data_IF_343043350329
#
_entry.id   IF_343043350329
#
_cell.length_a   1.000
_cell.length_b   1.000
_cell.length_c   1.000
_cell.angle_alpha   90.00
_cell.angle_beta   90.00
_cell.angle_gamma   90.00
#
_symmetry.space_group_name_H-M   'P 1'
#
loop_
_entity.id
_entity.type
_entity.pdbx_description
1 polymer ?
#
# COMPACT_ATOMS: atom_id res chain seq x y z
N UNK A 1 17.24 13.18 -3.45
CA UNK A 1 16.05 12.16 -3.60
C UNK A 1 15.54 12.80 -2.50
N UNK A 2 13.88 12.96 -2.77
CA UNK A 2 12.90 12.95 -1.74
C UNK A 2 12.51 12.07 -1.75
N UNK A 3 11.30 11.29 -1.12
CA UNK A 3 10.45 10.53 -0.59
C UNK A 3 9.43 10.84 -0.18
N UNK A 4 8.58 10.22 -0.36
CA UNK A 4 7.18 10.88 0.31
C UNK A 4 6.47 9.37 0.82
N UNK A 5 5.37 8.97 1.61
CA UNK A 5 4.42 7.65 1.70
C UNK A 5 3.41 8.03 0.05
N UNK A 6 3.57 6.70 -0.27
CA UNK A 6 2.09 7.06 -1.11
C UNK A 6 1.00 7.20 -0.37
N UNK A 7 0.25 7.97 -1.32
CA UNK A 7 -1.27 8.14 -1.26
C UNK A 7 -2.40 7.07 -1.82
N UNK A 8 -3.51 7.63 -1.85
CA UNK A 8 -4.43 6.52 -2.65
C UNK A 8 -4.45 7.00 -4.11
N UNK A 9 -3.83 6.05 -4.93
CA UNK A 9 -4.01 6.07 -6.85
C UNK A 9 -4.64 5.23 -7.19
N UNK A 10 -4.75 4.97 -8.14
CA UNK A 10 -5.38 4.03 -9.45
C UNK A 10 -4.10 2.51 -8.57
N UNK A 11 -4.85 1.49 -8.30
CA UNK A 11 -4.40 -0.26 -8.17
C UNK A 11 -3.48 0.06 -9.23
N UNK A 12 -2.20 -0.18 -8.18
CA UNK A 12 -0.60 -0.50 -8.90
C UNK A 12 -0.10 -1.80 -8.26
N UNK A 13 1.18 -1.93 -8.84
CA UNK A 13 2.11 -3.09 -7.97
C UNK A 13 2.53 -2.64 -7.10
N UNK A 14 3.14 -3.13 -6.18
CA UNK A 14 4.38 -3.12 -4.95
C UNK A 14 5.49 -2.49 -5.76
N UNK A 15 6.25 -1.36 -5.09
CA UNK A 15 7.32 -0.87 -6.06
C UNK A 15 7.68 1.00 -5.28
N UNK A 16 8.66 1.40 -5.84
CA UNK A 16 8.72 2.98 -5.64
C UNK A 16 8.37 3.52 -7.18
N UNK A 17 7.88 4.91 -6.88
CA UNK A 17 7.07 4.80 -8.53
C UNK A 17 8.04 6.48 -8.15
N UNK A 18 8.16 7.03 -9.37
CA UNK A 18 8.59 8.53 -9.39
C UNK A 18 7.44 9.29 -9.21
N UNK A 19 7.29 10.48 -8.79
CA UNK A 19 6.46 11.76 -8.76
C UNK A 19 6.22 12.72 -9.83
N UNK A 20 5.81 12.45 -10.62
CA UNK A 20 5.06 13.46 -11.68
C UNK A 20 4.26 13.81 -12.28
N UNK A 21 3.97 15.01 -12.54
CA UNK A 21 2.29 15.79 -12.96
C UNK A 21 1.52 14.23 -13.15
N UNK A 22 1.61 13.57 -13.54
CA UNK A 22 0.33 12.17 -13.85
C UNK A 22 -0.09 11.74 -12.63
N UNK A 23 0.71 11.76 -11.62
CA UNK A 23 0.93 11.14 -10.09
C UNK A 23 0.44 12.26 -9.61
N UNK A 24 0.58 13.05 -9.63
CA UNK A 24 0.05 14.63 -9.02
C UNK A 24 -1.41 14.65 -9.33
N UNK A 25 -1.74 14.15 -10.56
CA UNK A 25 -3.32 14.28 -11.17
C UNK A 25 -4.33 13.29 -10.72
N UNK A 26 -3.33 11.63 -10.50
CA UNK A 26 -4.28 10.64 -9.60
C UNK A 26 -4.33 11.21 -8.43
N UNK A 27 -3.22 11.43 -7.54
CA UNK A 27 -3.25 11.75 -6.27
C UNK A 27 -4.31 12.98 -5.77
N UNK A 28 -5.07 14.17 -6.79
CA UNK A 28 -5.57 14.90 -6.50
C UNK A 28 -7.39 14.15 -7.30
N UNK A 29 -6.84 13.25 -8.10
CA UNK A 29 -8.46 12.85 -8.09
C UNK A 29 -9.36 12.00 -7.20
N UNK A 30 -7.85 11.24 -6.60
CA UNK A 30 -8.30 9.58 -5.79
C UNK A 30 -8.56 10.28 -4.33
N UNK A 31 -8.10 11.38 -4.01
CA UNK A 31 -8.12 12.17 -2.68
C UNK A 31 -9.55 12.72 -2.62
N UNK A 32 -10.20 13.14 -3.65
CA UNK A 32 -11.62 13.29 -3.56
C UNK A 32 -12.53 12.19 -3.34
N UNK A 33 -12.49 11.08 -4.14
CA UNK A 33 -13.20 9.93 -3.83
C UNK A 33 -12.84 9.87 -2.24
N UNK A 34 -11.68 9.23 -1.76
CA UNK A 34 -11.86 8.61 -0.41
C UNK A 34 -10.41 9.68 0.28
N UNK A 35 -10.56 10.65 0.98
CA UNK A 35 -9.22 11.73 1.57
C UNK A 35 -8.82 10.52 2.75
N UNK A 36 -7.41 10.41 2.57
CA UNK A 36 -6.30 10.00 3.56
C UNK A 36 -5.14 11.00 3.60
N UNK A 37 -4.56 10.92 4.56
CA UNK A 37 -3.44 11.50 4.77
C UNK A 37 -2.02 11.61 3.89
N UNK A 38 -2.01 10.19 3.82
CA UNK A 38 -0.79 10.14 3.03
C UNK A 38 -0.82 10.44 1.70
N UNK A 39 -1.92 11.21 0.97
CA UNK A 39 -1.78 11.69 -0.38
C UNK A 39 -1.43 12.75 0.02
N UNK A 40 -0.64 13.09 1.18
CA UNK A 40 0.10 14.81 1.37
C UNK A 40 1.54 14.17 0.63
N UNK A 41 1.85 12.92 1.34
CA UNK A 41 3.58 12.73 1.13
C UNK A 41 3.64 13.07 -0.19
N UNK A 42 2.70 12.52 -1.17
CA UNK A 42 3.42 12.63 -2.61
C UNK A 42 3.12 14.08 -2.66
N UNK A 43 2.48 14.35 -2.86
CA UNK A 43 2.14 16.46 -3.12
C UNK A 43 3.22 16.89 -2.27
N UNK A 44 3.66 16.87 -1.42
CA UNK A 44 4.78 17.33 -0.71
C UNK A 44 6.37 17.07 -1.13
N UNK A 45 6.38 16.31 -1.42
CA UNK A 45 7.11 15.55 -1.79
C UNK A 45 7.88 16.09 -3.18
N UNK A 46 6.89 16.10 -4.01
CA UNK A 46 6.98 17.12 -5.09
C UNK A 46 6.97 18.21 -5.26
N UNK A 47 6.46 18.98 -4.41
CA UNK A 47 6.89 20.44 -4.17
C UNK A 47 8.44 20.92 -3.89
N UNK A 48 8.43 20.30 -2.75
CA UNK A 48 10.10 19.95 -1.97
C UNK A 48 11.50 19.79 -3.17
N UNK A 49 11.03 18.61 -4.22
CA UNK A 49 11.34 18.09 -5.16
C UNK A 49 11.70 18.93 -6.12
N UNK A 50 11.12 19.70 -6.75
CA UNK A 50 11.06 21.11 -7.31
C UNK A 50 11.84 21.93 -6.99
N UNK A 51 11.70 22.32 -5.45
CA UNK A 51 12.46 23.38 -5.12
C UNK A 51 14.15 23.26 -5.01
N UNK A 52 14.41 21.91 -4.85
CA UNK A 52 15.97 21.52 -4.78
C UNK A 52 16.60 21.10 -5.61
N UNK A 53 15.72 20.85 -6.99
CA UNK A 53 15.81 20.35 -8.59
C UNK A 53 16.57 18.85 -7.92
N UNK A 54 15.84 18.06 -7.77
CA UNK A 54 15.89 16.58 -6.89
C UNK A 54 14.77 15.98 -7.81
N UNK A 55 14.91 14.53 -7.68
CA UNK A 55 13.61 13.29 -7.73
C UNK A 55 13.18 13.47 -6.50
N UNK A 56 11.83 13.05 -7.01
CA UNK A 56 11.05 12.56 -5.94
C UNK A 56 10.19 11.66 -6.17
N UNK A 57 9.91 10.55 -5.01
CA UNK A 57 9.60 9.51 -5.28
C UNK A 57 7.77 8.61 -3.82
N UNK A 58 7.35 8.41 -4.40
CA UNK A 58 7.14 7.83 -3.54
C UNK A 58 6.91 5.89 -3.41
N UNK A 59 6.93 4.95 -2.25
CA UNK A 59 6.85 3.74 -2.26
C UNK A 59 5.69 2.94 -1.47
N UNK A 60 5.66 2.32 -2.29
CA UNK A 60 4.72 0.82 -1.98
C UNK A 60 3.26 2.09 -1.42
N UNK A 61 2.52 2.35 -2.18
CA UNK A 61 1.12 3.40 -1.86
C UNK A 61 0.25 2.18 -0.79
N UNK A 62 -0.67 2.90 -0.41
CA UNK A 62 -1.96 2.05 0.33
C UNK A 62 -2.68 1.21 -0.14
N UNK A 63 -2.97 1.93 -1.96
CA UNK A 63 -3.02 1.36 -3.48
C UNK A 63 -2.61 -0.07 -4.03
N UNK A 64 -1.50 -0.46 -3.46
CA UNK A 64 -0.92 -2.24 -3.82
C UNK A 64 -1.84 -2.70 -4.16
N UNK A 65 -2.01 -3.50 -5.05
CA UNK A 65 -2.43 -4.42 -5.30
C UNK A 65 -2.22 -5.73 -5.98
N UNK A 66 -1.88 -6.71 -5.49
CA UNK A 66 -1.41 -7.84 -6.18
C UNK A 66 -2.50 -9.12 -5.74
N UNK A 67 -3.25 -8.93 -5.38
CA UNK A 67 -4.61 -9.90 -5.32
C UNK A 67 -4.53 -11.11 -5.98
N UNK A 68 -4.69 -12.02 -6.05
CA UNK A 68 -5.47 -13.43 -6.68
C UNK A 68 -6.81 -13.29 -7.13
N UNK A 69 -7.42 -13.89 -8.11
CA UNK A 69 -8.81 -13.54 -8.35
C UNK A 69 -9.39 -13.65 -7.33
N UNK A 70 -9.05 -15.02 -6.48
CA UNK A 70 -9.80 -15.69 -5.94
C UNK A 70 -9.98 -14.96 -4.45
N UNK A 71 -9.13 -13.36 -4.43
CA UNK A 71 -9.07 -12.82 -3.28
C UNK A 71 -9.83 -11.36 -3.57
N UNK A 72 -10.26 -11.14 -4.80
CA UNK A 72 -11.01 -10.39 -5.32
C UNK A 72 -12.71 -10.61 -4.79
N UNK A 73 -13.20 -11.87 -4.46
CA UNK A 73 -14.41 -12.58 -3.87
C UNK A 73 -15.41 -11.71 -2.62
N UNK A 74 -15.93 -11.45 -2.77
CA UNK A 74 -16.44 -10.55 -1.47
C UNK A 74 -17.70 -11.04 -1.00
N UNK A 75 -18.82 -11.89 -1.46
CA UNK A 75 -19.56 -12.51 -1.33
C UNK A 75 -20.74 -11.96 -2.01
N UNK A 76 -20.67 -10.88 -2.27
CA UNK A 76 -21.97 -10.31 -2.97
C UNK A 76 -21.91 -9.91 -4.28
N UNK A 77 -22.69 -10.53 -5.51
CA UNK A 77 -22.52 -10.06 -6.76
C UNK A 77 -22.25 -8.30 -7.36
N UNK A 78 -21.47 -7.93 -8.42
CA UNK A 78 -20.66 -7.55 -8.43
C UNK A 78 -19.86 -6.82 -8.27
N UNK A 79 -20.06 -6.77 -6.57
CA UNK A 79 -18.75 -5.96 -5.86
C UNK A 79 -17.37 -6.76 -5.60
N UNK A 80 -16.32 -6.26 -5.91
CA UNK A 80 -15.44 -6.81 -5.36
C UNK A 80 -14.48 -6.17 -4.18
N UNK A 81 -13.66 -7.03 -3.94
CA UNK A 81 -12.82 -6.66 -2.30
C UNK A 81 -11.80 -5.56 -2.95
N UNK A 82 -11.40 -4.63 -2.39
CA UNK A 82 -10.74 -3.54 -2.51
C UNK A 82 -8.96 -3.92 -2.03
N UNK A 83 -7.58 -3.62 -2.89
CA UNK A 83 -6.97 -3.92 -2.12
C UNK A 83 -6.37 -2.42 -1.57
N UNK A 84 -6.69 -2.52 -0.04
CA UNK A 84 -6.27 -1.00 0.47
C UNK A 84 -6.05 -1.09 1.89
N UNK A 85 -4.43 -1.33 1.85
CA UNK A 85 -3.60 -1.71 3.06
C UNK A 85 -2.37 -0.96 3.60
N UNK A 86 -1.55 -1.37 4.57
CA UNK A 86 -0.24 -0.90 5.01
C UNK A 86 0.73 -1.41 4.14
N UNK A 87 0.70 -1.56 2.90
CA UNK A 87 1.59 -2.10 1.96
C UNK A 87 2.87 -1.86 2.32
N UNK A 88 3.25 -0.21 2.40
CA UNK A 88 4.65 0.17 2.61
C UNK A 88 5.30 -0.75 4.20
N UNK A 89 4.46 -1.05 4.71
CA UNK A 89 4.91 -1.71 6.00
C UNK A 89 5.17 -2.71 6.01
N UNK A 90 4.31 -3.89 5.33
CA UNK A 90 4.45 -4.96 5.12
C UNK A 90 5.49 -5.49 4.31
N UNK A 91 5.83 -4.40 3.41
CA UNK A 91 6.84 -4.99 2.44
C UNK A 91 8.26 -4.45 3.36
N UNK A 92 8.50 -3.39 4.03
CA UNK A 92 9.23 -3.58 4.99
C UNK A 92 9.63 -4.40 5.80
N UNK A 93 8.47 -5.27 6.70
CA UNK A 93 8.46 -6.47 7.37
C UNK A 93 9.18 -7.45 6.66
N UNK A 94 8.96 -7.99 5.11
CA UNK A 94 9.33 -8.05 4.66
C UNK A 94 10.78 -8.44 4.30
N UNK A 95 11.29 -7.10 3.78
CA UNK A 95 12.44 -6.92 3.63
C UNK A 95 13.70 -7.48 4.93
N UNK A 96 12.86 -7.02 5.78
CA UNK A 96 13.21 -7.34 7.02
C UNK A 96 13.62 -8.64 7.83
N UNK A 97 12.77 -9.41 7.39
CA UNK A 97 13.22 -11.05 7.15
C UNK A 97 13.90 -11.79 6.00
N UNK A 98 13.87 -10.86 5.07
CA UNK A 98 14.38 -11.60 3.40
C UNK A 98 16.42 -11.09 4.36
N UNK A 99 16.86 -10.33 4.97
CA UNK A 99 17.86 -9.94 5.23
C UNK A 99 18.40 -10.63 6.31
N UNK A 100 17.71 -11.31 7.30
CA UNK A 100 17.95 -11.82 8.96
C UNK A 100 17.95 -13.14 8.51
N UNK A 101 17.23 -13.74 7.55
CA UNK A 101 17.12 -15.28 7.12
C UNK A 101 17.84 -15.87 5.74
N UNK A 102 18.07 -14.50 4.59
CA UNK A 102 19.18 -14.38 3.94
C UNK A 102 18.38 -15.16 3.09
N UNK A 103 17.43 -14.94 2.67
CA UNK A 103 16.30 -15.26 1.63
C UNK A 103 15.93 -14.37 0.43
N UNK A 104 15.74 -14.74 -0.57
CA UNK A 104 15.37 -13.59 -1.60
C UNK A 104 13.85 -13.55 -1.43
N UNK A 105 12.99 -12.10 -1.00
CA UNK A 105 12.63 -11.81 -0.84
C UNK A 105 11.23 -11.98 -2.26
N UNK A 106 11.71 -12.14 -3.61
CA UNK A 106 10.51 -12.72 -4.29
C UNK A 106 10.37 -14.29 -4.16
N UNK A 107 11.02 -15.08 -2.91
CA UNK A 107 10.78 -16.82 -2.78
C UNK A 107 9.92 -16.96 -1.44
N UNK A 108 9.24 -15.55 -1.38
CA UNK A 108 8.99 -16.06 0.19
C UNK A 108 7.41 -15.95 0.25
N UNK A 109 7.03 -16.93 1.39
CA UNK A 109 5.77 -17.42 1.40
C UNK A 109 5.56 -16.87 3.09
N UNK A 110 4.63 -16.20 2.87
CA UNK A 110 4.73 -15.53 4.75
C UNK A 110 2.88 -14.74 4.60
N UNK A 111 2.61 -15.15 6.38
CA UNK A 111 2.21 -14.22 6.70
C UNK A 111 2.04 -12.86 7.28
N UNK A 112 1.95 -11.84 6.97
CA UNK A 112 2.41 -10.31 7.69
C UNK A 112 1.12 -9.69 8.61
N UNK A 113 1.47 -9.42 10.01
CA UNK A 113 0.50 -8.78 10.33
C UNK A 113 1.10 -7.36 10.71
N UNK A 114 0.68 -6.22 10.20
CA UNK A 114 0.57 -4.47 10.72
C UNK A 114 -0.09 -4.68 11.24
N UNK A 115 0.31 -4.03 12.95
CA UNK A 115 0.14 -3.91 13.86
C UNK A 115 0.38 -2.10 13.82
N UNK A 116 -1.09 -1.92 13.99
CA UNK A 116 -1.16 -0.19 14.19
C UNK A 116 -2.65 0.42 14.42
N UNK A 117 -2.54 1.39 14.32
CA UNK A 117 -4.23 2.59 14.15
C UNK A 117 -4.91 1.75 13.19
N UNK A 118 -4.41 0.83 12.09
CA UNK A 118 -5.57 0.15 11.42
C UNK A 118 -4.67 -1.43 11.31
N UNK A 119 -5.30 -2.78 11.39
CA UNK A 119 -4.79 -3.68 11.55
C UNK A 119 -4.62 -4.72 9.46
N UNK A 120 -3.59 -4.48 9.41
CA UNK A 120 -3.48 -5.77 7.96
C UNK A 120 -2.82 -6.85 7.93
N UNK A 121 -3.32 -8.27 7.85
CA UNK A 121 -2.82 -9.31 7.94
C UNK A 121 -2.63 -9.95 6.49
N UNK A 122 -1.56 -9.36 5.91
CA UNK A 122 -1.44 -10.21 4.37
C UNK A 122 -0.74 -11.35 4.36
N UNK A 123 -1.43 -12.26 3.21
CA UNK A 123 -0.94 -13.62 2.57
C UNK A 123 -0.07 -12.79 1.88
N UNK A 124 1.09 -13.20 2.04
CA UNK A 124 2.65 -13.18 1.07
C UNK A 124 2.77 -14.80 0.25
N UNK A 125 2.92 -14.75 -1.05
CA UNK A 125 3.16 -15.75 -1.55
C UNK A 125 4.25 -15.17 -2.89
N UNK A 126 5.20 -16.20 -2.82
CA UNK A 126 6.43 -15.77 -3.54
C UNK A 126 6.83 -13.98 -3.90
N UNK A 127 6.52 -13.40 -2.82
CA UNK A 127 6.93 -12.27 -2.38
C UNK A 127 5.84 -11.40 -2.89
N UNK A 128 4.96 -11.31 -3.29
CA UNK A 128 3.82 -11.15 -3.36
C UNK A 128 2.42 -10.80 -2.48
N UNK A 129 1.76 -9.58 -2.61
CA UNK A 129 0.91 -9.48 -1.54
C UNK A 129 -0.79 -10.25 -2.13
N UNK A 130 -1.04 -11.33 -1.64
CA UNK A 130 -2.16 -12.12 -2.76
C UNK A 130 -3.58 -11.90 -2.15
N UNK A 131 -3.35 -11.98 -0.65
CA UNK A 131 -4.55 -11.47 -0.21
C UNK A 131 -4.08 -10.45 1.22
N UNK A 132 -5.46 -9.50 1.22
CA UNK A 132 -5.22 -9.02 2.68
C UNK A 132 -6.21 -8.28 3.47
N UNK A 133 -6.56 -8.20 4.21
CA UNK A 133 -8.18 -7.56 5.16
C UNK A 133 -7.95 -5.68 4.66
N UNK A 134 -8.69 -5.32 3.94
CA UNK A 134 -8.75 -3.94 3.46
C UNK A 134 -9.43 -3.77 5.43
N UNK A 135 -8.14 -2.92 6.09
CA UNK A 135 -8.16 -2.37 7.29
C UNK A 135 -9.06 -1.39 7.26
N UNK A 136 -9.89 -0.95 6.71
CA UNK A 136 -11.13 0.28 6.37
C UNK A 136 -11.82 -0.53 6.37
N UNK A 137 -12.51 -1.62 6.00
CA UNK A 137 -13.63 -2.56 6.08
C UNK A 137 -13.98 -3.55 6.78
N UNK A 138 -13.31 -4.37 6.83
CA UNK A 138 -13.10 -5.69 7.75
C UNK A 138 -11.56 -6.15 8.39
N UNK A 139 -11.59 -6.66 9.05
CA UNK A 139 -11.05 -7.73 9.83
C UNK A 139 -10.47 -7.59 11.40
N UNK A 140 -8.99 -8.19 11.74
CA UNK A 140 -9.22 -7.82 13.40
C UNK A 140 -9.89 -6.49 13.73
N UNK A 141 -10.07 -6.54 15.26
CA UNK A 141 -10.20 -5.42 16.25
C UNK A 141 -8.80 -4.29 16.19
N UNK A 142 -9.11 -3.63 15.75
CA UNK A 142 -7.94 -2.31 16.42
C UNK A 142 -7.70 -1.46 17.09
N UNK A 143 -7.24 -0.62 17.76
CA UNK A 143 -7.24 0.74 18.34
C UNK A 143 -8.32 1.55 17.77
N UNK A 144 -8.96 1.38 16.68
CA UNK A 144 -9.06 2.62 16.03
C UNK A 144 -10.52 2.47 15.65
N UNK A 145 -10.59 0.55 15.60
CA UNK A 145 -11.65 -0.06 14.33
C UNK A 145 -12.28 -1.24 15.38
N UNK A 146 -13.62 -1.51 14.91
CA UNK A 146 -14.27 -2.86 15.91
C UNK A 146 -13.71 -3.85 14.78
N UNK A 147 -13.49 -4.09 13.57
CA UNK A 147 -13.03 -5.17 12.78
C UNK A 147 -14.67 -5.90 12.26
N UNK A 148 -14.28 -7.03 11.60
CA UNK A 148 -15.48 -7.62 11.12
C UNK A 148 -16.94 -7.86 11.70
#
# INVERSE_FOLDING_TARGET
TIIGRGGIIKPIPAGTYSVNEALISDLEKFSAEQEHPSTLGGLISYEIGQDIHKPSFIADPVCVDEFEDIARISGLKDIKRKSLLHALNIRASMYRYSETFKRNINNLNLIVAHLGGGISIAAIKNGRIVDVNNANEAGSFSPERTGN
#
